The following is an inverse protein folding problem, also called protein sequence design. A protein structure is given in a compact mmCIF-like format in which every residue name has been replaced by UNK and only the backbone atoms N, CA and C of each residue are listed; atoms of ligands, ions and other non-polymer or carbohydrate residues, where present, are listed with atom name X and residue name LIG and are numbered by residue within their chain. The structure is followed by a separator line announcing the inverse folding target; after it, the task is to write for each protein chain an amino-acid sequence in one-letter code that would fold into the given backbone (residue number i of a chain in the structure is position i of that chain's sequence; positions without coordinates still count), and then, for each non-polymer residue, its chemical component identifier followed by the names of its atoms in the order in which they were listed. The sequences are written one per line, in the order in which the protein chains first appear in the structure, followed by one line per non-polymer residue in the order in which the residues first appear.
data_IF_933072999173
#
_entry.id   IF_933072999173
#
_cell.length_a   1.000
_cell.length_b   1.000
_cell.length_c   1.000
_cell.angle_alpha   90.00
_cell.angle_beta   90.00
_cell.angle_gamma   90.00
#
_symmetry.space_group_name_H-M   'P 1'
#
loop_
_entity.id
_entity.type
_entity.pdbx_description
1 polymer ?
#
# COMPACT_ATOMS: atom_id res chain seq x y z
N UNK A 1 21.17 11.64 27.36
CA UNK A 1 21.12 12.86 26.55
C UNK A 1 20.51 12.43 25.35
N UNK A 2 19.76 12.47 25.05
CA UNK A 2 18.54 12.31 24.27
C UNK A 2 18.96 13.09 22.80
N UNK A 3 19.75 13.00 21.89
CA UNK A 3 20.07 13.64 20.91
C UNK A 3 19.36 14.23 20.12
N UNK A 4 19.11 15.16 19.86
CA UNK A 4 18.23 16.68 19.31
C UNK A 4 17.95 16.07 17.97
N UNK A 5 18.59 14.96 17.21
CA UNK A 5 18.25 14.27 15.91
C UNK A 5 16.85 13.36 16.10
N UNK A 6 17.31 13.12 17.32
CA UNK A 6 16.49 11.66 17.67
C UNK A 6 14.75 12.04 18.19
N UNK A 7 15.21 13.58 18.84
CA UNK A 7 13.32 14.65 19.56
C UNK A 7 12.93 15.26 17.59
N UNK A 8 14.19 15.47 17.03
CA UNK A 8 13.72 15.71 15.48
C UNK A 8 12.71 14.56 14.85
N UNK A 9 12.89 13.67 14.70
CA UNK A 9 12.99 12.15 14.13
C UNK A 9 11.34 12.05 14.92
N UNK A 10 11.03 12.27 16.13
CA UNK A 10 10.29 11.42 17.00
C UNK A 10 9.26 12.23 16.88
N UNK A 11 9.09 13.73 16.36
CA UNK A 11 8.55 14.79 16.00
C UNK A 11 7.86 14.72 14.75
N UNK A 12 8.48 14.72 13.76
CA UNK A 12 8.73 14.42 12.01
C UNK A 12 7.74 12.82 11.53
N UNK A 13 8.37 12.06 12.47
CA UNK A 13 7.96 10.76 11.62
C UNK A 13 7.69 9.48 12.85
N UNK A 14 6.30 10.48 13.35
CA UNK A 14 5.44 9.11 14.53
C UNK A 14 5.54 7.68 14.34
N UNK A 15 6.04 7.17 13.06
CA UNK A 15 5.56 5.72 12.79
C UNK A 15 6.95 4.96 13.27
N UNK A 16 6.62 3.98 14.64
CA UNK A 16 7.77 3.30 15.32
C UNK A 16 7.95 2.19 14.04
N UNK A 17 9.31 2.56 14.30
CA UNK A 17 9.98 1.21 13.26
C UNK A 17 10.32 0.21 14.46
N UNK A 18 10.51 -0.77 13.67
CA UNK A 18 10.57 -2.10 14.26
C UNK A 18 11.97 -2.39 15.00
N UNK A 19 12.02 -3.38 16.52
CA UNK A 19 13.18 -3.00 16.95
C UNK A 19 14.57 -4.20 16.30
N UNK A 20 15.68 -4.40 17.06
CA UNK A 20 16.47 -5.31 16.27
C UNK A 20 15.81 -6.87 16.48
N UNK A 21 15.37 -7.28 17.70
CA UNK A 21 14.58 -8.18 17.92
C UNK A 21 13.06 -8.16 17.12
N UNK A 22 11.90 -7.33 16.67
CA UNK A 22 11.06 -7.26 16.13
C UNK A 22 11.65 -7.96 14.43
N UNK A 23 13.01 -7.29 13.99
CA UNK A 23 13.18 -7.19 12.64
C UNK A 23 13.60 -8.70 12.28
N UNK A 24 14.43 -9.20 13.62
CA UNK A 24 14.95 -10.79 13.63
C UNK A 24 13.93 -11.87 13.70
N UNK A 25 12.79 -11.52 14.31
CA UNK A 25 11.73 -12.50 14.20
C UNK A 25 11.25 -12.66 12.55
N UNK A 26 10.88 -11.23 12.47
CA UNK A 26 10.14 -10.66 11.26
C UNK A 26 11.15 -12.27 9.96
N UNK A 27 12.24 -11.63 9.81
CA UNK A 27 13.43 -12.41 9.00
C UNK A 27 13.85 -13.51 9.12
N UNK A 28 13.48 -14.08 10.20
CA UNK A 28 12.97 -15.69 10.55
C UNK A 28 11.60 -16.19 9.98
N UNK A 29 10.85 -15.51 9.96
CA UNK A 29 9.53 -15.35 9.67
C UNK A 29 9.56 -15.63 8.21
N UNK A 30 9.72 -14.90 7.38
CA UNK A 30 10.03 -14.50 6.10
C UNK A 30 10.51 -16.04 5.33
N UNK A 31 11.83 -16.37 6.38
CA UNK A 31 12.69 -17.31 5.79
C UNK A 31 11.50 -18.81 5.75
N UNK A 32 11.17 -18.66 6.88
CA UNK A 32 9.97 -19.99 6.80
C UNK A 32 8.77 -20.05 5.97
N UNK A 33 8.21 -18.64 5.73
CA UNK A 33 7.05 -19.00 4.21
C UNK A 33 8.07 -18.85 3.23
N UNK A 34 9.31 -18.82 2.74
CA UNK A 34 10.07 -19.06 1.70
C UNK A 34 10.01 -20.77 1.59
N UNK A 35 10.52 -21.08 2.51
CA UNK A 35 10.63 -22.47 2.92
C UNK A 35 9.74 -23.74 2.69
N UNK A 36 8.32 -23.25 3.17
CA UNK A 36 7.23 -23.28 2.73
C UNK A 36 6.57 -23.71 1.62
N UNK A 37 7.08 -22.31 0.98
CA UNK A 37 6.46 -22.07 -0.64
C UNK A 37 7.76 -22.71 -1.56
N UNK A 38 8.95 -22.94 -1.71
CA UNK A 38 9.96 -23.11 -2.44
C UNK A 38 10.98 -23.52 -1.86
N UNK A 39 11.44 -24.70 -2.58
CA UNK A 39 12.60 -26.14 -2.65
C UNK A 39 13.66 -24.77 -3.01
N UNK A 40 14.92 -25.68 -1.73
CA UNK A 40 16.32 -24.88 -2.39
C UNK A 40 16.81 -24.64 -3.79
N UNK A 41 16.43 -26.05 -4.38
CA UNK A 41 16.86 -25.62 -6.01
C UNK A 41 15.87 -24.47 -6.50
N UNK A 42 14.31 -24.27 -6.17
CA UNK A 42 14.03 -23.52 -6.64
C UNK A 42 14.35 -21.96 -6.82
N UNK A 43 14.86 -22.19 -5.08
CA UNK A 43 15.37 -20.86 -4.62
C UNK A 43 17.03 -20.55 -5.78
N UNK A 44 17.33 -21.46 -5.50
CA UNK A 44 18.81 -21.43 -6.65
C UNK A 44 18.76 -20.74 -8.26
N UNK A 45 17.67 -21.26 -8.53
CA UNK A 45 17.06 -21.08 -10.42
C UNK A 45 17.51 -20.17 -10.90
N UNK A 46 17.65 -19.81 -12.24
CA UNK A 46 18.19 -18.91 -12.53
C UNK A 46 17.10 -18.57 -13.50
N UNK A 47 15.86 -19.21 -14.06
CA UNK A 47 15.00 -19.55 -14.78
C UNK A 47 13.21 -19.23 -13.99
N UNK A 48 12.62 -19.48 -14.96
CA UNK A 48 11.04 -19.61 -14.33
C UNK A 48 10.84 -20.63 -13.83
N UNK A 49 11.38 -22.00 -14.42
CA UNK A 49 10.51 -23.48 -14.32
C UNK A 49 9.42 -23.96 -15.31
N UNK A 50 9.27 -22.44 -16.19
CA UNK A 50 8.28 -23.27 -16.83
C UNK A 50 7.16 -22.18 -16.27
N UNK A 51 6.11 -22.62 -17.21
CA UNK A 51 4.27 -21.29 -16.89
C UNK A 51 3.41 -22.46 -16.31
N UNK A 52 2.84 -21.41 -15.21
CA UNK A 52 1.68 -22.14 -14.88
C UNK A 52 0.37 -22.76 -15.45
N UNK A 53 0.13 -23.95 -15.52
CA UNK A 53 -0.98 -23.93 -16.67
C UNK A 53 -2.63 -22.91 -16.63
N UNK A 54 -3.10 -22.06 -17.51
CA UNK A 54 -4.19 -21.52 -17.79
C UNK A 54 -3.51 -20.37 -17.67
N UNK A 55 -2.41 -19.63 -16.61
CA UNK A 55 -2.10 -18.34 -15.89
C UNK A 55 -1.43 -18.03 -16.59
N UNK A 56 -0.54 -18.19 -17.92
CA UNK A 56 0.62 -17.55 -18.43
C UNK A 56 1.39 -17.16 -17.86
N UNK A 57 1.78 -17.02 -16.79
CA UNK A 57 2.68 -16.95 -15.21
C UNK A 57 3.81 -17.82 -15.36
N UNK A 58 4.94 -17.36 -14.79
CA UNK A 58 6.01 -18.13 -14.38
C UNK A 58 5.72 -19.07 -13.28
N UNK A 59 6.01 -19.89 -12.93
CA UNK A 59 5.87 -20.99 -11.51
C UNK A 59 6.74 -19.85 -10.39
N UNK A 60 8.09 -20.16 -11.00
CA UNK A 60 8.93 -19.02 -10.02
C UNK A 60 7.99 -17.86 -9.18
N UNK A 61 7.72 -16.68 -10.15
CA UNK A 61 6.50 -15.20 -10.19
C UNK A 61 5.32 -15.77 -9.26
N UNK A 62 4.83 -17.31 -9.44
CA UNK A 62 3.36 -17.20 -8.59
C UNK A 62 3.73 -17.74 -7.46
N UNK A 63 5.34 -18.80 -6.55
CA UNK A 63 5.01 -19.03 -5.72
C UNK A 63 6.00 -17.97 -5.00
N UNK A 64 6.84 -16.96 -5.70
CA UNK A 64 6.89 -15.65 -5.15
C UNK A 64 6.14 -14.75 -4.49
N UNK A 65 4.82 -14.59 -5.27
CA UNK A 65 3.78 -14.16 -4.57
C UNK A 65 2.88 -14.80 -3.72
N UNK A 66 2.79 -15.58 -3.69
CA UNK A 66 2.88 -16.81 -2.38
C UNK A 66 3.23 -16.30 -1.11
N UNK A 67 4.52 -16.73 -1.66
CA UNK A 67 5.40 -16.01 -0.50
C UNK A 67 5.05 -14.63 0.29
N UNK A 68 4.97 -13.78 -0.76
CA UNK A 68 4.70 -12.66 -0.24
C UNK A 68 3.65 -12.09 0.33
N UNK A 69 2.10 -12.92 0.11
CA UNK A 69 1.03 -13.04 0.12
C UNK A 69 0.86 -13.05 1.80
N UNK A 70 1.45 -13.80 1.88
CA UNK A 70 1.49 -15.19 3.59
C UNK A 70 2.16 -14.29 4.27
N UNK A 71 4.15 -13.61 4.01
CA UNK A 71 4.41 -12.62 4.53
C UNK A 71 3.15 -11.39 5.33
N UNK A 72 2.77 -10.97 4.66
CA UNK A 72 1.56 -9.94 4.67
C UNK A 72 0.67 -10.33 5.08
N UNK A 73 0.03 -11.63 5.23
CA UNK A 73 -1.18 -12.08 5.27
C UNK A 73 -2.23 -11.86 4.66
N UNK A 74 -2.22 -11.43 3.65
CA UNK A 74 -3.11 -10.80 2.49
C UNK A 74 -3.66 -12.39 1.87
N UNK A 75 -5.17 -11.96 1.31
CA UNK A 75 -5.36 -13.11 0.23
C UNK A 75 -4.77 -13.39 -0.53
N UNK A 76 -4.26 -12.32 -1.66
CA UNK A 76 -3.15 -12.39 -2.59
C UNK A 76 -2.30 -11.31 -2.95
N UNK A 77 -1.04 -11.60 -4.07
CA UNK A 77 0.15 -10.88 -3.73
C UNK A 77 0.03 -10.83 -5.75
N UNK A 78 0.11 -9.90 -6.07
CA UNK A 78 0.68 -9.62 -7.76
C UNK A 78 1.80 -8.59 -8.18
N UNK A 79 3.06 -9.94 -8.28
CA UNK A 79 3.86 -8.68 -8.98
C UNK A 79 3.84 -7.53 -9.84
N UNK A 80 3.96 -6.80 -10.03
CA UNK A 80 4.14 -5.98 -11.40
C UNK A 80 5.07 -4.97 -11.82
N UNK A 81 5.52 -4.66 -12.96
CA UNK A 81 6.75 -4.24 -13.36
C UNK A 81 6.05 -2.33 -13.47
N UNK A 82 7.07 -1.48 -13.08
CA UNK A 82 7.39 0.23 -13.24
C UNK A 82 7.64 0.09 -11.44
N UNK A 83 7.58 -0.46 -10.83
CA UNK A 83 8.29 -0.05 -9.65
C UNK A 83 6.95 0.45 -8.49
N UNK A 84 6.55 1.18 -7.46
CA UNK A 84 5.70 1.92 -6.93
C UNK A 84 4.75 2.58 -7.76
N UNK A 85 4.94 3.57 -8.68
CA UNK A 85 4.43 3.13 -9.39
C UNK A 85 3.59 3.12 -10.64
N UNK A 86 4.03 1.87 -11.04
CA UNK A 86 3.58 0.65 -11.86
C UNK A 86 2.48 -0.10 -11.31
N UNK A 87 2.40 -0.02 -9.59
CA UNK A 87 2.38 -0.41 -8.36
C UNK A 87 0.61 0.20 -8.41
N UNK A 88 0.88 1.40 -7.70
CA UNK A 88 -0.57 2.65 -8.01
C UNK A 88 -1.21 2.15 -9.10
N UNK A 89 -0.62 2.78 -10.34
CA UNK A 89 -1.22 2.42 -11.42
C UNK A 89 -2.36 1.50 -11.92
N UNK A 90 -1.69 0.11 -11.64
CA UNK A 90 -2.48 -1.23 -11.77
C UNK A 90 -3.16 -1.76 -10.63
N UNK A 91 -2.82 -0.78 -9.53
CA UNK A 91 -4.09 -1.27 -8.71
C UNK A 91 -5.33 0.02 -8.89
N UNK A 92 -5.02 1.01 -9.57
CA UNK A 92 -6.33 2.07 -9.74
C UNK A 92 -6.67 1.33 -11.11
N UNK A 93 -5.94 1.12 -12.02
CA UNK A 93 -6.82 0.22 -13.12
C UNK A 93 -7.85 -0.59 -12.84
N UNK A 94 -7.24 -1.63 -11.89
CA UNK A 94 -8.15 -2.70 -10.96
C UNK A 94 -9.88 -2.33 -10.45
N UNK A 95 -9.87 -0.54 -10.16
CA UNK A 95 -10.49 -0.55 -9.03
C UNK A 95 -11.60 0.60 -9.66
N UNK A 96 -11.19 1.02 -10.74
CA UNK A 96 -12.14 2.35 -11.13
C UNK A 96 -11.38 2.43 -12.90
N UNK A 97 -13.11 2.78 -13.58
CA UNK A 97 -13.47 3.03 -14.92
C UNK A 97 -13.01 4.59 -15.41
N UNK A 98 -12.70 4.89 -16.37
CA UNK A 98 -13.06 6.56 -16.74
C UNK A 98 -14.27 7.10 -16.59
N UNK A 99 -14.57 8.33 -15.72
CA UNK A 99 -15.39 8.84 -15.07
C UNK A 99 -15.99 8.83 -14.39
N UNK A 100 -15.12 7.47 -13.36
CA UNK A 100 -15.31 7.37 -11.87
C UNK A 100 -14.74 8.26 -10.83
N UNK A 101 -14.77 8.15 -9.76
CA UNK A 101 -14.39 9.40 -9.12
C UNK A 101 -13.73 8.80 -7.66
N UNK A 102 -12.32 9.41 -6.94
CA UNK A 102 -12.02 8.49 -6.05
C UNK A 102 -11.76 9.89 -4.85
N UNK A 103 -11.66 9.50 -3.94
CA UNK A 103 -11.40 10.25 -2.72
C UNK A 103 -9.93 10.36 -1.98
N UNK A 104 -9.36 11.48 -2.39
CA UNK A 104 -7.55 11.73 -1.94
C UNK A 104 -7.74 12.30 -0.61
N UNK A 105 -6.28 13.04 0.09
CA UNK A 105 -6.18 13.79 1.01
C UNK A 105 -6.25 14.94 0.22
N UNK A 106 -6.67 16.20 0.74
CA UNK A 106 -6.30 17.74 0.59
C UNK A 106 -5.20 17.92 0.50
N UNK A 107 -4.07 17.46 0.22
CA UNK A 107 -3.04 17.56 0.00
C UNK A 107 -2.06 17.25 -1.64
N UNK A 108 -0.65 17.91 -1.90
CA UNK A 108 -0.51 17.52 -3.04
C UNK A 108 -0.32 15.63 -3.35
N UNK A 109 -0.78 15.51 -4.04
CA UNK A 109 -0.58 13.46 -4.56
C UNK A 109 0.74 14.02 -4.90
N UNK A 110 1.12 12.74 -5.26
CA UNK A 110 2.30 12.16 -5.83
C UNK A 110 2.44 12.47 -7.03
N UNK A 111 3.05 13.35 -8.40
CA UNK A 111 3.14 13.30 -9.34
C UNK A 111 2.89 12.47 -10.37
N UNK A 112 3.11 11.12 -9.83
CA UNK A 112 3.21 9.90 -11.20
C UNK A 112 1.45 9.32 -10.63
N UNK A 113 1.07 9.41 -9.19
CA UNK A 113 0.04 9.03 -9.13
C UNK A 113 -1.46 9.60 -9.62
N UNK A 114 -1.20 11.33 -9.52
CA UNK A 114 -2.03 12.25 -10.32
C UNK A 114 -1.87 12.18 -11.54
N UNK A 115 -0.30 11.95 -12.55
CA UNK A 115 -0.68 11.80 -13.98
C UNK A 115 -1.78 10.58 -14.22
N UNK A 116 -1.56 9.49 -13.29
CA UNK A 116 -1.78 8.46 -13.80
C UNK A 116 -3.64 8.37 -13.80
N UNK A 117 -4.49 9.38 -12.45
CA UNK A 117 -5.44 9.23 -12.17
C UNK A 117 -6.04 10.43 -13.63
N UNK A 118 -4.85 11.47 -14.07
CA UNK A 118 -5.44 12.38 -15.00
C UNK A 118 -5.44 11.54 -16.46
N UNK A 119 -4.95 10.51 -16.83
CA UNK A 119 -4.57 10.48 -17.91
C UNK A 119 -6.25 8.82 -18.53
N UNK A 120 -6.33 8.34 -16.79
CA UNK A 120 -7.21 7.93 -16.78
C UNK A 120 -8.76 8.44 -16.92
N UNK A 121 -8.55 9.53 -16.63
CA UNK A 121 -10.50 10.41 -16.49
C UNK A 121 -10.62 9.97 -15.58
N UNK A 122 -9.89 10.20 -14.26
CA UNK A 122 -10.79 9.79 -13.04
C UNK A 122 -10.97 11.45 -12.57
N UNK A 123 -12.35 11.67 -12.22
CA UNK A 123 -12.35 12.59 -10.85
C UNK A 123 -12.10 12.85 -9.48
N UNK A 124 -10.89 13.72 -9.46
CA UNK A 124 -10.54 13.80 -8.05
C UNK A 124 -11.32 14.23 -6.80
N UNK A 125 -11.78 13.61 -5.88
CA UNK A 125 -12.55 14.73 -4.68
C UNK A 125 -11.36 14.27 -3.63
N UNK A 126 -11.38 15.40 -3.04
CA UNK A 126 -10.57 15.73 -1.82
C UNK A 126 -11.19 16.08 -0.47
N UNK A 127 -10.30 15.51 0.51
CA UNK A 127 -11.18 16.00 1.87
C UNK A 127 -9.67 15.97 3.05
N UNK A 128 -9.70 17.02 3.73
CA UNK A 128 -8.37 16.87 5.14
C UNK A 128 -8.75 15.56 5.59
N UNK A 129 -7.75 14.89 6.03
CA UNK A 129 -7.53 13.23 6.37
C UNK A 129 -7.05 13.40 7.86
N UNK A 130 -7.25 14.53 8.57
CA UNK A 130 -6.81 14.96 9.42
C UNK A 130 -8.00 15.52 10.02
N UNK A 131 -9.02 14.81 9.82
CA UNK A 131 -10.83 15.77 10.16
C UNK A 131 -11.83 14.78 9.62
N UNK A 132 -11.36 13.39 10.61
CA UNK A 132 -12.60 12.92 10.21
C UNK A 132 -14.22 12.69 9.95
N UNK A 133 -14.57 14.06 10.43
CA UNK A 133 -15.88 14.88 10.18
C UNK A 133 -16.07 15.22 8.77
N UNK A 134 -14.98 15.84 8.43
CA UNK A 134 -14.95 16.10 6.84
C UNK A 134 -15.01 15.08 6.24
N UNK A 135 -14.19 13.62 6.07
CA UNK A 135 -14.27 12.31 5.41
C UNK A 135 -15.79 12.18 5.22
N UNK A 136 -16.43 12.11 6.16
CA UNK A 136 -17.61 11.49 6.27
C UNK A 136 -18.34 12.28 5.40
N UNK A 137 -18.39 14.01 5.91
CA UNK A 137 -19.17 14.55 5.20
C UNK A 137 -18.96 14.78 3.24
N UNK A 138 -18.01 14.70 2.73
CA UNK A 138 -17.32 14.87 1.63
C UNK A 138 -17.94 13.24 0.76
N UNK A 139 -17.78 12.27 2.01
CA UNK A 139 -18.35 10.86 1.14
C UNK A 139 -20.03 11.04 0.91
N UNK A 140 -20.53 11.55 1.81
CA UNK A 140 -21.88 11.95 1.44
C UNK A 140 -22.34 12.64 0.79
N UNK A 141 -21.78 13.55 0.55
CA UNK A 141 -22.07 14.69 -0.52
C UNK A 141 -21.84 14.37 -1.88
N UNK A 142 -21.15 13.11 -1.87
CA UNK A 142 -20.42 12.63 -2.95
C UNK A 142 -20.26 11.34 -3.19
N UNK A 143 -21.68 10.52 -3.37
CA UNK A 143 -22.00 9.15 -3.68
C UNK A 143 -21.71 8.56 -4.53
N UNK A 144 -20.96 9.21 -5.95
CA UNK A 144 -20.43 8.84 -7.06
C UNK A 144 -18.66 8.03 -6.71
N UNK A 145 -18.28 8.50 -5.59
CA UNK A 145 -17.14 8.17 -5.13
C UNK A 145 -17.09 6.38 -4.86
N UNK A 146 -15.84 6.01 -5.83
CA UNK A 146 -15.72 4.57 -5.80
C UNK A 146 -14.62 4.21 -5.25
N UNK A 147 -13.81 4.67 -4.72
CA UNK A 147 -12.51 4.52 -4.28
C UNK A 147 -11.97 5.43 -3.06
N UNK A 148 -10.87 5.19 -2.28
CA UNK A 148 -10.23 5.81 -1.67
C UNK A 148 -8.81 5.57 -1.81
N UNK A 149 -7.98 6.56 -2.00
CA UNK A 149 -6.31 6.82 -2.15
C UNK A 149 -5.90 7.09 -0.90
N UNK A 150 -5.00 6.49 0.15
CA UNK A 150 -4.70 6.57 1.17
C UNK A 150 -3.25 6.32 1.15
N UNK A 151 -2.41 7.10 1.59
CA UNK A 151 -0.52 7.20 1.69
C UNK A 151 -0.28 7.43 2.97
N UNK A 152 0.54 5.44 3.18
CA UNK A 152 0.44 5.52 4.59
C UNK A 152 2.10 6.65 4.83
N UNK A 153 2.82 6.88 4.14
CA UNK A 153 4.12 8.00 4.52
C UNK A 153 3.76 9.08 2.82
N UNK A 154 3.46 10.27 4.39
CA UNK A 154 3.69 11.44 2.96
C UNK A 154 4.93 11.95 3.03
N UNK A 155 4.91 12.48 2.04
CA UNK A 155 6.62 13.07 1.47
C UNK A 155 6.90 14.27 3.03
N UNK A 156 5.99 15.13 3.05
CA UNK A 156 6.38 16.18 4.14
C UNK A 156 5.95 15.72 5.68
N UNK A 157 7.10 15.82 6.50
CA UNK A 157 6.74 15.34 7.69
C UNK A 157 5.53 16.10 8.74
N UNK A 158 5.44 17.30 8.48
CA UNK A 158 4.00 17.68 9.05
C UNK A 158 2.34 17.50 8.41
N UNK A 159 2.47 16.53 7.55
CA UNK A 159 2.04 16.42 6.63
C UNK A 159 1.10 14.60 7.27
N UNK A 160 0.94 14.03 8.61
CA UNK A 160 0.91 12.99 8.62
C UNK A 160 -0.59 12.94 9.48
N UNK A 161 -0.98 11.80 9.17
CA UNK A 161 -2.51 11.20 10.13
C UNK A 161 -2.36 9.72 10.29
N UNK A 162 -3.28 9.18 11.00
CA UNK A 162 -3.64 7.91 11.27
C UNK A 162 -4.05 7.37 10.42
N UNK A 163 -3.34 6.38 9.72
CA UNK A 163 -4.07 5.60 8.72
C UNK A 163 -4.95 4.67 8.99
N UNK A 164 -5.71 3.83 10.07
CA UNK A 164 -6.37 3.24 10.52
C UNK A 164 -7.49 4.15 10.94
N UNK A 165 -7.30 5.27 11.54
CA UNK A 165 -8.60 6.05 11.58
C UNK A 165 -9.38 6.61 10.71
N UNK A 166 -8.33 7.06 9.53
CA UNK A 166 -8.95 7.52 8.15
C UNK A 166 -9.26 6.66 7.29
N UNK A 167 -9.07 4.80 7.59
CA UNK A 167 -9.49 4.14 6.69
C UNK A 167 -11.14 3.92 7.72
N UNK A 168 -11.00 3.92 8.79
CA UNK A 168 -12.26 3.78 9.77
C UNK A 168 -12.82 4.60 9.17
N UNK A 169 -13.04 6.18 9.07
CA UNK A 169 -13.60 7.52 8.25
C UNK A 169 -14.44 6.95 7.25
N UNK A 170 -13.43 6.31 6.28
CA UNK A 170 -13.74 5.80 4.57
C UNK A 170 -15.14 5.32 4.44
N UNK A 171 -14.71 3.84 5.49
CA UNK A 171 -15.59 2.58 5.26
C UNK A 171 -17.19 3.25 6.46
N UNK A 172 -17.23 3.73 6.67
CA UNK A 172 -18.29 3.90 7.91
C UNK A 172 -19.49 4.28 7.11
N UNK A 173 -19.35 5.00 6.31
CA UNK A 173 -20.74 5.36 5.06
C UNK A 173 -20.88 4.66 4.16
N UNK A 174 -19.80 4.22 3.56
CA UNK A 174 -20.33 3.32 2.42
C UNK A 174 -18.96 2.12 2.09
N UNK A 175 -19.38 0.59 1.59
CA UNK A 175 -18.07 -0.23 1.37
C UNK A 175 -17.38 0.25 0.11
N UNK A 176 -16.36 1.26 -0.07
CA UNK A 176 -15.26 2.09 -0.59
C UNK A 176 -14.40 0.97 -0.41
N UNK A 177 -14.03 0.81 -1.92
CA UNK A 177 -12.40 0.32 -1.89
C UNK A 177 -11.30 0.80 -1.27
N UNK A 178 -10.48 1.01 -0.55
CA UNK A 178 -9.52 1.60 -0.38
C UNK A 178 -8.23 0.83 -0.49
N UNK A 179 -7.49 2.19 -1.57
CA UNK A 179 -6.12 1.89 -2.47
C UNK A 179 -5.28 2.12 -1.50
N UNK A 180 -4.15 1.52 -0.90
CA UNK A 180 -3.24 2.25 0.01
C UNK A 180 -1.62 2.27 -0.45
N UNK A 181 -1.34 2.91 -0.27
CA UNK A 181 0.22 3.64 -0.57
C UNK A 181 1.30 3.37 0.30
N UNK A 182 1.75 1.94 0.19
CA UNK A 182 2.57 1.96 1.36
C UNK A 182 4.11 1.64 1.28
N UNK A 183 4.43 2.41 0.07
CA UNK A 183 5.90 2.18 -0.83
C UNK A 183 6.79 2.29 0.24
N UNK A 184 6.99 3.30 1.31
CA UNK A 184 7.96 3.19 2.60
C UNK A 184 7.95 2.47 3.74
N UNK A 185 7.10 2.37 3.98
CA UNK A 185 6.74 1.25 5.40
C UNK A 185 6.88 0.00 5.31
N UNK A 186 6.55 -0.90 4.40
CA UNK A 186 6.87 -2.15 4.13
C UNK A 186 7.70 -2.51 4.50
N UNK A 187 7.52 -3.53 5.70
CA UNK A 187 8.43 -4.31 6.65
C UNK A 187 9.86 -3.74 7.15
N UNK A 188 9.33 -1.87 7.42
CA UNK A 188 9.82 -1.51 8.34
C UNK A 188 9.29 -0.72 9.53
N UNK A 189 7.76 -0.99 9.56
CA UNK A 189 7.04 -1.11 10.85
C UNK A 189 6.20 -1.59 11.23
N UNK A 190 5.68 -1.51 12.47
CA UNK A 190 5.11 -2.98 13.13
C UNK A 190 4.05 -2.89 12.21
N UNK A 191 3.29 -3.88 12.25
CA UNK A 191 1.71 -4.56 11.25
C UNK A 191 0.82 -3.03 12.27
N UNK A 192 0.12 -2.86 10.70
CA UNK A 192 -1.21 -1.89 11.01
C UNK A 192 -2.40 -3.02 11.43
#
# INVERSE_FOLDING_TARGET
MINQIDVIITKTYPLKSLTVEEATELQFYIVDCITRNMSGREMLSRGDLGVVSGKNKPIITEKAERVIAEVFDTEACMLVRGAGSGSIRMGLHAILHPGDSILVHKAPIYNTTKTSLDMMGIRIVEADYHNQDEIINVIKENPQIKAALVQYTRQSPQDHYDMEEVIKAIKSEHELTVLTDDNYAALKVSKI
#
